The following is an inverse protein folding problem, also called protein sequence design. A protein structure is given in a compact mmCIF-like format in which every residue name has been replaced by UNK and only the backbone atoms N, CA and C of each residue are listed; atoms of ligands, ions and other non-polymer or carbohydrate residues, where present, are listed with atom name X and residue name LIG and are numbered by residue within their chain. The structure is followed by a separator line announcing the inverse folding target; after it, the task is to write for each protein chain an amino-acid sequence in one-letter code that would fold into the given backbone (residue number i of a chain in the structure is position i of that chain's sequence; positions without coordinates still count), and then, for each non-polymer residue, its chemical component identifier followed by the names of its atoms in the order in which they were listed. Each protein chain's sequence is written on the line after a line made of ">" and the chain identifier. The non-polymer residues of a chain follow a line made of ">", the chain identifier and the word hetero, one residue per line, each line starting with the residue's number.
data_IF_846461585743
#
_entry.id   IF_846461585743
#
_cell.length_a   1.000
_cell.length_b   1.000
_cell.length_c   1.000
_cell.angle_alpha   90.00
_cell.angle_beta   90.00
_cell.angle_gamma   90.00
#
_symmetry.space_group_name_H-M   'P 1'
#
loop_
_entity.id
_entity.type
_entity.pdbx_description
1 polymer ?
#
# COMPACT_ATOMS: atom_id res chain seq x y z
N UNK A 1 22.42 16.97 35.30
CA UNK A 1 22.31 18.53 35.25
C UNK A 1 23.36 19.02 34.55
N UNK A 2 23.15 19.32 33.11
CA UNK A 2 23.67 20.08 31.87
C UNK A 2 22.76 20.63 31.03
N UNK A 3 22.46 22.03 31.08
CA UNK A 3 21.48 22.97 30.30
C UNK A 3 22.47 23.22 29.84
N UNK A 4 22.05 23.28 27.94
CA UNK A 4 22.61 24.01 27.18
C UNK A 4 21.25 24.95 26.30
N UNK A 5 21.44 26.57 26.81
CA UNK A 5 20.32 27.08 25.80
C UNK A 5 21.40 27.24 25.14
N UNK A 6 20.73 27.53 23.05
CA UNK A 6 21.31 28.50 22.68
C UNK A 6 20.14 29.31 21.82
N UNK A 7 20.69 30.51 21.84
CA UNK A 7 19.72 31.77 21.37
C UNK A 7 19.47 32.02 19.70
N UNK A 8 18.35 32.78 19.59
CA UNK A 8 17.56 33.50 18.69
C UNK A 8 18.44 34.19 18.21
N UNK A 9 18.21 34.37 16.21
CA UNK A 9 18.86 35.01 15.74
C UNK A 9 18.14 35.59 14.39
N UNK A 10 17.24 37.03 14.67
CA UNK A 10 16.65 37.15 13.56
C UNK A 10 17.41 38.29 12.58
N UNK A 11 17.16 38.33 11.49
CA UNK A 11 17.30 39.52 10.66
C UNK A 11 16.27 39.00 9.39
N UNK A 12 15.78 40.15 8.76
CA UNK A 12 15.64 41.33 8.51
C UNK A 12 15.83 41.43 6.94
N UNK A 13 14.57 41.82 6.07
CA UNK A 13 14.84 41.94 4.48
C UNK A 13 13.80 42.10 3.70
N UNK A 14 13.02 43.26 3.92
CA UNK A 14 12.46 44.18 2.94
C UNK A 14 12.94 44.24 1.98
N UNK A 15 12.21 44.01 0.53
CA UNK A 15 12.98 44.64 -0.44
C UNK A 15 11.09 44.78 -1.02
N UNK A 16 10.16 45.70 -1.26
CA UNK A 16 9.01 45.92 -1.92
C UNK A 16 9.96 46.65 -3.87
N UNK A 17 9.74 45.88 -5.00
CA UNK A 17 9.46 46.70 -5.71
C UNK A 17 8.35 46.58 -6.49
N UNK A 18 7.52 47.31 -6.68
CA UNK A 18 6.32 47.82 -8.09
C UNK A 18 6.91 47.56 -9.04
N UNK A 19 5.61 47.25 -10.02
CA UNK A 19 4.58 48.03 -11.09
C UNK A 19 4.64 47.30 -12.57
N UNK A 20 3.81 48.25 -13.15
CA UNK A 20 2.79 46.97 -14.25
C UNK A 20 2.62 47.20 -15.37
N UNK A 21 2.18 46.40 -15.97
CA UNK A 21 2.04 46.96 -17.47
C UNK A 21 1.09 45.89 -18.13
N UNK A 22 -0.28 46.80 -18.24
CA UNK A 22 -1.51 46.35 -19.03
C UNK A 22 -1.56 45.95 -20.62
N UNK A 23 -1.79 44.95 -20.72
CA UNK A 23 -1.26 44.34 -22.52
C UNK A 23 -3.18 44.04 -22.57
N UNK A 24 -4.23 44.50 -22.60
CA UNK A 24 -5.26 43.99 -23.37
C UNK A 24 -5.39 43.72 -24.62
N UNK A 25 -5.63 42.17 -24.45
CA UNK A 25 -5.90 41.86 -25.88
C UNK A 25 -7.07 40.77 -25.75
N UNK A 26 -8.11 41.11 -26.27
CA UNK A 26 -9.33 40.54 -26.40
C UNK A 26 -9.05 39.77 -27.62
N UNK A 27 -9.35 38.17 -27.60
CA UNK A 27 -9.14 37.03 -28.01
C UNK A 27 -10.34 36.24 -27.15
N UNK A 28 -11.14 36.13 -28.02
CA UNK A 28 -12.45 35.15 -27.95
C UNK A 28 -11.60 33.95 -29.01
N UNK A 29 -11.66 32.89 -27.76
CA UNK A 29 -11.54 31.32 -27.97
C UNK A 29 -12.32 30.69 -26.83
N UNK A 30 -13.59 30.62 -27.38
CA UNK A 30 -13.73 29.36 -26.80
C UNK A 30 -13.28 27.65 -26.71
N UNK A 31 -11.87 28.25 -26.01
CA UNK A 31 -12.09 26.68 -26.00
C UNK A 31 -12.38 25.69 -25.25
N UNK A 32 -13.61 24.93 -26.10
CA UNK A 32 -14.08 23.59 -25.35
C UNK A 32 -13.05 22.50 -24.35
N UNK A 33 -13.00 23.38 -23.13
CA UNK A 33 -12.36 22.36 -21.94
C UNK A 33 -13.22 21.01 -22.25
N UNK A 34 -12.68 20.18 -22.77
CA UNK A 34 -13.02 18.58 -22.76
C UNK A 34 -12.57 17.88 -21.48
N UNK A 35 -13.84 17.81 -20.51
CA UNK A 35 -13.17 17.49 -19.34
C UNK A 35 -12.42 15.80 -19.17
N UNK A 36 -10.77 16.32 -19.16
CA UNK A 36 -10.48 14.79 -19.19
C UNK A 36 -11.14 14.31 -18.50
N UNK A 37 -11.55 13.26 -17.95
CA UNK A 37 -11.92 12.24 -17.20
C UNK A 37 -10.94 11.43 -16.96
N UNK A 38 -10.88 11.83 -15.46
CA UNK A 38 -9.29 11.28 -14.68
C UNK A 38 -9.79 9.86 -14.89
N UNK A 39 -9.03 9.27 -16.22
CA UNK A 39 -8.70 7.92 -16.24
C UNK A 39 -8.07 7.32 -14.98
N UNK A 40 -8.77 7.18 -13.98
CA UNK A 40 -8.07 6.48 -12.56
C UNK A 40 -8.03 5.45 -13.09
N UNK A 41 -7.18 5.08 -13.37
CA UNK A 41 -6.27 3.80 -14.19
C UNK A 41 -7.23 2.57 -12.91
N UNK A 42 -7.59 1.98 -13.76
CA UNK A 42 -8.60 0.81 -12.99
C UNK A 42 -6.94 -0.32 -12.45
N UNK A 43 -7.55 -0.60 -11.25
CA UNK A 43 -6.28 -1.80 -10.67
C UNK A 43 -6.70 -2.84 -10.59
N UNK A 44 -6.69 -4.67 -10.44
CA UNK A 44 -7.42 -5.42 -9.94
C UNK A 44 -5.85 -6.76 -9.88
N UNK A 45 -5.79 -6.75 -8.82
CA UNK A 45 -4.82 -8.08 -7.86
C UNK A 45 -5.87 -9.28 -8.54
N UNK A 46 -4.82 -10.10 -9.69
CA UNK A 46 -5.12 -10.91 -10.58
C UNK A 46 -4.41 -12.31 -9.59
N UNK A 47 -3.40 -12.36 -8.55
CA UNK A 47 -3.00 -13.39 -8.24
C UNK A 47 -2.49 -12.89 -7.31
N UNK A 48 -2.47 -13.72 -6.19
CA UNK A 48 -1.62 -13.45 -4.57
C UNK A 48 -1.20 -14.85 -4.02
N UNK A 49 -0.07 -14.96 -3.09
CA UNK A 49 0.55 -16.23 -2.62
C UNK A 49 1.33 -14.94 -1.52
N UNK A 50 1.66 -16.20 -0.62
CA UNK A 50 2.16 -16.05 0.74
C UNK A 50 3.56 -17.14 0.32
N UNK A 51 4.98 -16.21 0.46
CA UNK A 51 5.85 -17.77 0.26
C UNK A 51 7.29 -16.99 1.44
N UNK A 52 7.87 -17.87 0.92
CA UNK A 52 9.29 -17.74 2.15
C UNK A 52 10.54 -16.94 1.44
N UNK A 53 10.19 -16.83 0.19
CA UNK A 53 11.62 -16.00 -0.75
C UNK A 53 10.62 -15.42 -1.81
N UNK A 54 11.56 -14.93 -2.71
CA UNK A 54 10.97 -13.99 -3.78
C UNK A 54 12.16 -14.30 -4.87
N UNK A 55 12.18 -14.71 -5.59
CA UNK A 55 13.30 -15.02 -6.69
C UNK A 55 12.77 -14.68 -8.63
N UNK A 56 13.36 -13.80 -9.12
CA UNK A 56 13.07 -13.19 -10.18
C UNK A 56 12.10 -12.81 -10.24
N UNK A 57 11.58 -12.18 -8.73
CA UNK A 57 9.86 -11.67 -8.99
C UNK A 57 8.75 -12.61 -8.85
N UNK A 58 9.35 -13.63 -9.12
CA UNK A 58 8.31 -15.36 -8.29
C UNK A 58 8.37 -15.81 -6.94
N UNK A 59 7.61 -16.03 -6.24
CA UNK A 59 7.12 -16.61 -5.23
C UNK A 59 8.10 -18.04 -5.15
N UNK A 60 8.76 -18.22 -4.21
CA UNK A 60 9.32 -19.34 -3.82
C UNK A 60 9.22 -19.82 -2.31
N UNK A 61 9.11 -21.20 -2.43
CA UNK A 61 8.93 -21.48 -0.77
C UNK A 61 7.17 -21.43 -0.73
N UNK A 62 6.42 -21.88 -0.86
CA UNK A 62 4.67 -21.71 -0.84
C UNK A 62 4.62 -21.79 0.71
N UNK A 63 4.32 -20.95 1.65
CA UNK A 63 3.82 -20.90 3.07
C UNK A 63 2.74 -21.50 3.15
N UNK A 64 1.47 -21.24 2.16
CA UNK A 64 0.65 -21.89 2.23
C UNK A 64 -0.30 -22.04 0.90
N UNK A 65 -0.57 -22.69 0.44
CA UNK A 65 -0.88 -22.99 -1.05
C UNK A 65 -2.53 -22.12 -0.82
N UNK A 66 -3.49 -22.33 0.35
CA UNK A 66 -4.75 -22.20 0.34
C UNK A 66 -4.88 -19.98 0.81
N UNK A 67 -3.94 -19.72 0.45
CA UNK A 67 -4.14 -18.39 0.39
C UNK A 67 -4.43 -17.47 -0.96
N UNK A 68 -5.69 -16.88 -1.03
CA UNK A 68 -6.55 -15.94 -1.98
C UNK A 68 -6.59 -14.39 -1.54
N UNK A 69 -7.06 -13.91 -2.59
CA UNK A 69 -8.24 -12.72 -2.30
C UNK A 69 -9.47 -13.35 -2.00
N UNK A 70 -10.35 -12.46 -0.67
CA UNK A 70 -11.73 -12.86 -0.30
C UNK A 70 -12.05 -11.08 -1.09
N UNK A 71 -13.04 -11.08 -1.91
CA UNK A 71 -13.74 -10.29 -2.11
C UNK A 71 -14.79 -10.50 -1.35
N UNK A 72 -15.32 -9.76 -0.51
CA UNK A 72 -16.45 -9.54 0.01
C UNK A 72 -17.36 -10.59 0.30
N UNK A 73 -16.77 -11.98 0.38
CA UNK A 73 -17.80 -13.28 0.75
C UNK A 73 -16.76 -13.73 2.13
N UNK A 74 -17.79 -13.42 3.30
CA UNK A 74 -17.64 -13.97 4.42
C UNK A 74 -16.66 -15.73 4.16
N UNK A 75 -15.45 -16.13 3.78
CA UNK A 75 -14.88 -17.33 4.07
C UNK A 75 -15.49 -18.20 5.18
N UNK A 76 -16.06 -19.25 4.89
CA UNK A 76 -16.49 -20.22 5.90
C UNK A 76 -15.26 -21.40 6.09
N UNK A 77 -14.23 -21.15 5.52
CA UNK A 77 -13.16 -21.83 4.91
C UNK A 77 -12.53 -21.82 6.28
N UNK A 78 -12.10 -23.03 7.05
CA UNK A 78 -10.47 -22.69 8.11
C UNK A 78 -9.95 -21.64 7.74
N UNK A 79 -8.81 -20.96 9.02
CA UNK A 79 -8.20 -19.65 7.78
C UNK A 79 -6.83 -20.72 7.74
N UNK A 80 -6.29 -20.81 6.46
CA UNK A 80 -4.64 -20.69 6.23
C UNK A 80 -3.99 -20.69 7.02
N UNK A 81 -3.22 -21.12 7.56
CA UNK A 81 -1.67 -21.51 8.48
C UNK A 81 -0.79 -20.94 8.01
N UNK A 82 0.34 -20.09 8.55
CA UNK A 82 1.50 -20.22 8.69
C UNK A 82 2.50 -19.91 10.02
N UNK A 83 3.10 -21.14 9.98
CA UNK A 83 3.81 -22.02 10.49
C UNK A 83 5.07 -20.86 11.13
N UNK A 84 4.94 -20.02 12.09
CA UNK A 84 6.02 -18.81 12.80
C UNK A 84 7.25 -19.97 12.78
N UNK A 85 7.69 -21.14 13.12
CA UNK A 85 8.52 -21.83 13.46
C UNK A 85 9.60 -22.45 12.25
N UNK A 86 8.87 -21.94 11.33
CA UNK A 86 9.62 -22.84 9.59
C UNK A 86 9.86 -21.72 8.91
N UNK A 87 9.24 -20.71 9.00
CA UNK A 87 9.37 -19.05 8.51
C UNK A 87 9.20 -17.91 9.62
N UNK A 88 10.52 -17.27 9.76
CA UNK A 88 10.66 -16.29 10.42
C UNK A 88 10.08 -14.95 9.53
N UNK A 89 10.26 -14.89 8.20
CA UNK A 89 9.71 -13.79 7.30
C UNK A 89 8.46 -14.41 6.78
N UNK A 90 7.64 -13.47 6.05
CA UNK A 90 6.99 -14.21 4.98
C UNK A 90 6.85 -13.12 3.74
N UNK A 91 6.83 -13.52 3.03
CA UNK A 91 6.41 -12.28 1.74
C UNK A 91 4.63 -12.43 1.83
N UNK A 92 4.25 -11.27 1.20
CA UNK A 92 2.88 -11.15 0.88
C UNK A 92 3.28 -10.71 -0.44
N UNK A 93 3.13 -11.83 -1.54
CA UNK A 93 3.29 -11.58 -2.82
C UNK A 93 2.02 -11.17 -3.50
N UNK A 94 1.97 -10.33 -4.89
CA UNK A 94 0.47 -9.92 -5.61
C UNK A 94 1.38 -9.92 -7.11
N UNK A 95 0.61 -10.21 -7.55
CA UNK A 95 0.34 -10.14 -9.43
C UNK A 95 -0.91 -9.01 -9.44
N UNK A 96 -0.65 -7.53 -10.16
CA UNK A 96 -1.46 -6.66 -10.43
C UNK A 96 -1.51 -6.58 -11.60
N UNK A 97 -2.80 -6.76 -12.43
CA UNK A 97 -3.11 -5.78 -13.43
C UNK A 97 -3.56 -4.34 -13.31
N UNK A 98 -2.33 -3.48 -14.12
CA UNK A 98 -3.04 -1.70 -14.28
C UNK A 98 -2.76 -1.74 -15.39
N UNK A 99 -3.81 -0.81 -15.66
CA UNK A 99 -3.78 -0.10 -17.08
C UNK A 99 -3.19 1.41 -17.08
N UNK A 100 -2.56 1.70 -15.84
CA UNK A 100 -1.52 2.64 -15.72
C UNK A 100 -0.82 2.77 -14.40
N UNK A 101 0.53 3.46 -13.99
CA UNK A 101 1.55 3.31 -13.53
C UNK A 101 1.01 4.01 -11.92
N UNK A 102 0.48 3.53 -10.76
CA UNK A 102 0.62 3.78 -9.58
C UNK A 102 0.88 3.40 -8.21
N UNK A 103 0.22 3.61 -7.05
CA UNK A 103 0.94 3.36 -5.38
C UNK A 103 0.00 2.23 -4.87
N UNK A 104 0.15 1.19 -4.66
CA UNK A 104 -0.25 -0.39 -4.05
C UNK A 104 0.40 0.14 -2.91
N UNK A 105 -1.09 -0.12 -1.78
CA UNK A 105 -0.39 -0.29 -0.71
C UNK A 105 -1.18 -1.18 0.37
N UNK A 106 -0.13 -2.03 0.81
CA UNK A 106 -0.15 -3.34 1.51
C UNK A 106 -0.22 -2.88 2.87
N UNK A 107 -1.69 -3.40 3.66
CA UNK A 107 -2.00 -3.08 5.27
C UNK A 107 -1.60 -4.61 5.88
N UNK A 108 -0.30 -4.58 7.25
CA UNK A 108 -0.48 -5.75 7.48
C UNK A 108 -1.36 -5.66 8.89
N UNK A 109 -2.42 -6.56 9.33
CA UNK A 109 -3.27 -6.29 10.44
C UNK A 109 -2.76 -7.61 11.03
N UNK A 110 -3.09 -7.46 12.59
CA UNK A 110 -3.50 -8.51 13.70
C UNK A 110 -4.63 -8.18 14.29
N UNK A 111 -5.29 -9.80 14.46
CA UNK A 111 -6.44 -9.43 15.21
C UNK A 111 -6.01 -9.35 17.09
N UNK A 112 -6.67 -8.77 17.36
CA UNK A 112 -6.44 -8.14 19.22
C UNK A 112 -7.46 -9.01 19.94
N UNK A 113 -7.61 -10.02 20.97
CA UNK A 113 -8.14 -10.32 21.99
C UNK A 113 -9.25 -9.60 21.85
N UNK A 114 -9.75 -8.72 22.20
CA UNK A 114 -10.70 -8.26 22.49
C UNK A 114 -11.47 -7.73 20.84
N UNK A 115 -11.09 -8.47 19.58
CA UNK A 115 -11.53 -8.63 18.48
C UNK A 115 -11.51 -7.29 17.39
N UNK A 116 -10.80 -6.47 17.77
CA UNK A 116 -10.41 -5.24 16.42
C UNK A 116 -9.01 -5.60 16.20
N UNK A 117 -8.90 -5.02 14.76
CA UNK A 117 -7.59 -5.64 13.97
C UNK A 117 -6.75 -4.18 14.18
N UNK A 118 -5.72 -4.40 14.64
CA UNK A 118 -4.67 -3.64 14.90
C UNK A 118 -3.91 -3.49 13.74
N UNK A 119 -3.15 -2.53 13.02
CA UNK A 119 -2.46 -2.20 11.98
C UNK A 119 -1.02 -2.72 12.15
N UNK A 120 -0.33 -3.74 11.88
CA UNK A 120 1.55 -3.86 12.43
C UNK A 120 2.21 -3.36 11.27
N UNK A 121 1.80 -3.43 10.16
CA UNK A 121 2.67 -2.77 9.25
C UNK A 121 2.07 -2.38 7.94
N UNK A 122 2.52 -1.13 7.48
CA UNK A 122 1.95 -0.63 6.62
C UNK A 122 3.01 -0.08 5.30
N UNK A 123 2.74 -0.64 3.98
CA UNK A 123 3.96 -0.52 2.93
C UNK A 123 3.40 0.03 1.13
N UNK A 124 3.82 0.93 1.29
CA UNK A 124 3.76 1.17 -0.54
C UNK A 124 4.59 1.26 -1.13
N UNK A 125 3.56 0.32 -2.02
CA UNK A 125 4.35 -0.41 -3.27
C UNK A 125 4.18 0.39 -4.70
N UNK A 126 5.58 0.97 -5.47
CA UNK A 126 5.04 1.35 -6.62
C UNK A 126 5.06 0.67 -7.60
N UNK A 127 3.86 0.74 -8.55
CA UNK A 127 3.73 -0.17 -9.51
C UNK A 127 3.17 -0.02 -10.69
N UNK A 128 3.87 0.30 -12.11
CA UNK A 128 4.28 0.03 -13.62
C UNK A 128 2.72 -0.25 -14.42
N UNK A 129 2.18 0.18 -15.16
CA UNK A 129 1.12 -0.09 -16.40
C UNK A 129 1.73 -1.59 -16.70
N UNK A 130 1.12 -2.58 -16.67
CA UNK A 130 0.91 -3.77 -16.99
C UNK A 130 -0.45 -5.00 -16.38
N UNK A 131 -0.51 -5.92 -17.86
CA UNK A 131 -0.84 -6.63 -17.52
C UNK A 131 -0.88 -8.08 -15.94
N UNK A 132 0.42 -7.54 -15.81
CA UNK A 132 0.23 -8.80 -14.88
C UNK A 132 1.90 -7.56 -14.03
N UNK A 133 1.96 -6.51 -13.52
CA UNK A 133 2.65 -6.40 -12.59
C UNK A 133 3.05 -7.12 -10.78
N UNK A 134 4.27 -7.54 -10.82
CA UNK A 134 4.24 -8.30 -9.67
C UNK A 134 5.28 -7.48 -9.16
N UNK A 135 4.68 -7.73 -7.64
CA UNK A 135 5.37 -6.47 -6.36
C UNK A 135 4.59 -7.52 -5.24
N UNK A 136 5.32 -7.24 -3.89
CA UNK A 136 5.50 -8.05 -2.53
C UNK A 136 6.00 -6.88 -1.58
N UNK A 137 5.70 -7.25 -0.37
CA UNK A 137 5.77 -6.72 0.71
C UNK A 137 6.06 -7.84 1.86
N UNK A 138 6.95 -7.40 2.73
CA UNK A 138 7.51 -8.30 3.92
C UNK A 138 6.76 -8.33 5.25
N UNK A 139 6.87 -9.54 6.10
CA UNK A 139 6.83 -8.95 7.55
C UNK A 139 7.66 -10.50 8.31
N UNK A 140 8.34 -9.67 9.11
CA UNK A 140 8.94 -11.19 9.70
C UNK A 140 7.72 -11.26 11.55
N UNK A 141 7.59 -12.71 11.47
CA UNK A 141 6.87 -12.78 12.86
C UNK A 141 7.98 -13.14 13.80
N UNK A 142 7.55 -12.83 15.61
CA UNK A 142 7.88 -12.61 16.41
C UNK A 142 7.20 -13.97 16.98
N UNK A 143 7.72 -15.13 17.29
CA UNK A 143 6.86 -16.22 17.90
C UNK A 143 6.02 -15.61 19.57
N UNK A 144 6.71 -15.00 20.46
CA UNK A 144 6.15 -14.23 21.43
C UNK A 144 4.86 -13.46 21.25
N UNK A 145 5.06 -12.57 19.85
CA UNK A 145 4.00 -11.58 20.14
C UNK A 145 3.05 -11.69 18.52
N UNK A 146 3.68 -12.25 17.34
CA UNK A 146 2.41 -12.32 16.97
C UNK A 146 1.69 -13.69 15.85
N UNK A 147 1.68 -14.50 17.54
CA UNK A 147 0.59 -15.85 17.10
C UNK A 147 -0.82 -15.37 17.04
N UNK A 148 -1.40 -15.83 16.48
CA UNK A 148 -2.93 -15.42 16.25
C UNK A 148 -3.49 -15.42 14.50
N UNK A 149 -4.60 -14.78 14.52
CA UNK A 149 -5.66 -14.36 13.32
C UNK A 149 -4.54 -13.18 12.94
N UNK A 150 -4.23 -12.84 11.42
CA UNK A 150 -3.98 -11.94 10.38
C UNK A 150 -4.28 -11.64 9.28
N UNK A 151 -4.22 -10.20 8.63
CA UNK A 151 -4.92 -10.04 7.37
C UNK A 151 -3.98 -8.96 6.68
N UNK A 152 -3.75 -9.29 5.76
CA UNK A 152 -3.35 -8.61 4.58
C UNK A 152 -4.57 -7.65 3.46
N UNK A 153 -4.44 -6.33 3.72
CA UNK A 153 -5.36 -5.73 3.36
C UNK A 153 -4.17 -5.31 2.42
N UNK A 154 -5.47 -5.27 0.05
CA UNK A 154 -4.55 -4.03 -0.59
C UNK A 154 -5.43 -3.24 -1.12
N UNK A 155 -4.78 -2.38 -1.46
CA UNK A 155 -5.80 -1.04 -2.17
C UNK A 155 -5.02 -0.07 -3.09
N UNK A 156 -5.63 0.63 -3.21
CA UNK A 156 -4.71 1.91 -4.40
C UNK A 156 -4.39 3.37 -3.02
N UNK A 157 -2.99 3.33 -3.00
CA UNK A 157 -2.82 4.50 -1.93
C UNK A 157 -3.70 5.50 -1.67
N UNK A 158 -3.82 6.11 -3.31
CA UNK A 158 -4.64 7.27 -3.58
C UNK A 158 -5.98 7.18 -3.10
N UNK A 159 -6.39 6.00 -2.96
CA UNK A 159 -8.31 5.43 -2.78
C UNK A 159 -7.97 4.08 -2.13
N UNK A 160 -8.10 4.83 -0.47
CA UNK A 160 -8.27 3.71 0.34
C UNK A 160 -9.44 3.22 0.54
N UNK A 161 -10.80 3.86 0.10
CA UNK A 161 -11.96 3.26 0.15
C UNK A 161 -12.36 1.84 -0.85
N UNK A 162 -11.26 1.45 -1.78
CA UNK A 162 -11.87 0.32 -2.61
C UNK A 162 -10.80 -0.78 -2.08
N UNK A 163 -10.79 -1.77 -1.26
CA UNK A 163 -10.35 -2.76 -0.83
C UNK A 163 -9.68 -3.53 -1.98
N UNK A 164 -8.82 -3.88 -2.94
CA UNK A 164 -8.64 -4.62 -3.84
C UNK A 164 -8.10 -6.16 -3.35
N UNK A 165 -7.82 -6.43 -2.28
CA UNK A 165 -7.97 -8.01 -2.08
C UNK A 165 -7.81 -7.69 -0.83
N UNK A 166 -8.17 -8.99 0.17
CA UNK A 166 -8.30 -9.07 1.39
C UNK A 166 -7.55 -10.88 1.32
N UNK A 167 -6.62 -10.79 1.94
CA UNK A 167 -6.42 -12.41 2.69
C UNK A 167 -6.27 -12.45 4.07
N UNK A 168 -6.62 -13.32 4.90
CA UNK A 168 -6.67 -13.90 6.32
C UNK A 168 -5.91 -15.34 6.51
N UNK A 169 -5.14 -15.42 7.40
CA UNK A 169 -4.71 -16.44 7.83
C UNK A 169 -4.38 -16.52 9.18
N UNK A 170 -3.47 -17.91 9.60
CA UNK A 170 -3.40 -18.06 11.32
C UNK A 170 -1.62 -18.23 10.88
N UNK A 171 -1.01 -17.55 12.09
CA UNK A 171 0.18 -17.72 12.60
C UNK A 171 0.47 -18.59 14.20
N UNK A 172 0.97 -19.68 13.59
CA UNK A 172 1.24 -20.85 14.74
C UNK A 172 2.43 -21.32 15.36
#
# INVERSE_FOLDING_TARGET
>A
MWIYAIAIALAGGLTLSSQPATAEIAGDSTSDVTAVGSDTGKMTVVGVAMAEDIQGREPVGSVNPSISCEKGKKSQVALPVVNSTISQRVFFWNKVQSSTAGTLRHIWLMKRDQGGWEPMAKVDLRIGQSPGYRTWSSKQFDRSLHLGEWMVQVFKADDPSEVLCLSRFRVE
#
